data_IF_350595142568
#
_entry.id   IF_350595142568
#
_cell.length_a   1.000
_cell.length_b   1.000
_cell.length_c   1.000
_cell.angle_alpha   90.00
_cell.angle_beta   90.00
_cell.angle_gamma   90.00
#
_symmetry.space_group_name_H-M   'P 1'
#
loop_
_entity.id
_entity.type
_entity.pdbx_description
1 polymer ?
#
# COMPACT_ATOMS: atom_id res chain seq x y z
N UNK A 1 1.85 -1.60 -25.50
CA UNK A 1 1.86 -0.88 -24.27
C UNK A 1 1.55 -1.99 -22.91
N UNK A 2 2.26 -2.32 -22.04
CA UNK A 2 1.35 -3.48 -21.06
C UNK A 2 0.59 -3.21 -21.36
N UNK A 3 -0.69 -4.46 -20.87
CA UNK A 3 -2.27 -4.28 -20.49
C UNK A 3 -2.24 -4.80 -18.96
N UNK A 4 -0.90 -4.35 -18.47
CA UNK A 4 -1.37 -4.40 -16.79
C UNK A 4 -0.57 -3.39 -15.92
N UNK A 5 -1.31 -3.09 -15.25
CA UNK A 5 -1.05 -1.89 -14.36
C UNK A 5 -1.19 -2.03 -12.95
N UNK A 6 0.39 -2.33 -12.62
CA UNK A 6 0.55 -2.60 -10.85
C UNK A 6 0.59 -1.27 -10.15
N UNK A 7 0.33 -1.36 -8.68
CA UNK A 7 0.68 -0.44 -7.77
C UNK A 7 0.37 -1.12 -6.30
N UNK A 8 0.85 -0.40 -5.35
CA UNK A 8 1.19 -0.20 -4.05
C UNK A 8 0.46 0.91 -3.59
N UNK A 9 -0.81 0.24 -2.71
CA UNK A 9 -1.04 1.13 -2.29
C UNK A 9 -0.81 1.47 -0.23
N UNK A 10 -0.59 2.37 -0.27
CA UNK A 10 0.42 2.96 0.92
C UNK A 10 -0.49 4.27 2.34
N UNK A 11 -0.47 4.14 3.02
CA UNK A 11 -1.25 5.05 3.74
C UNK A 11 -1.19 4.94 5.04
N UNK A 12 -1.71 5.96 6.16
CA UNK A 12 -1.70 5.57 7.67
C UNK A 12 -3.09 4.91 8.17
N UNK A 13 -3.70 4.66 9.12
CA UNK A 13 -4.30 3.91 9.79
C UNK A 13 -6.25 4.52 9.21
N UNK A 14 -5.96 6.04 9.15
CA UNK A 14 -7.02 6.54 8.89
C UNK A 14 -7.53 6.63 7.32
N UNK A 15 -6.19 6.28 6.79
CA UNK A 15 -6.36 6.65 5.12
C UNK A 15 -7.40 5.66 4.37
N UNK A 16 -8.26 4.72 4.92
CA UNK A 16 -9.28 4.40 3.85
C UNK A 16 -8.71 3.89 2.81
N UNK A 17 -7.97 3.18 2.84
CA UNK A 17 -7.28 2.12 1.48
C UNK A 17 -7.80 1.64 0.96
N UNK A 18 -8.71 0.35 2.11
CA UNK A 18 -9.58 -0.49 1.49
C UNK A 18 -10.65 -0.01 0.85
N UNK A 19 -10.85 1.02 1.29
CA UNK A 19 -12.01 2.06 -0.11
C UNK A 19 -11.51 2.17 -1.22
N UNK A 20 -10.45 2.70 -1.24
CA UNK A 20 -10.01 3.12 -2.29
C UNK A 20 -9.45 1.82 -3.66
N UNK A 21 -9.41 0.86 -2.90
CA UNK A 21 -8.72 -0.36 -3.97
C UNK A 21 -10.04 -1.18 -3.95
N UNK A 22 -11.35 -1.16 -3.67
CA UNK A 22 -12.55 -1.54 -3.80
C UNK A 22 -13.38 -0.72 -5.00
N UNK A 23 -12.93 0.42 -4.93
CA UNK A 23 -13.46 1.81 -5.73
C UNK A 23 -12.71 1.06 -7.33
N UNK A 24 -11.59 1.36 -7.22
CA UNK A 24 -10.68 0.94 -8.79
C UNK A 24 -11.17 -0.42 -9.38
N UNK A 25 -11.25 -1.75 -8.26
CA UNK A 25 -11.30 -2.48 -8.52
C UNK A 25 -13.11 -2.82 -9.45
N UNK A 26 -13.99 -2.28 -8.45
CA UNK A 26 -15.17 -2.52 -8.61
C UNK A 26 -15.99 -3.48 -7.45
N UNK A 27 -15.07 -4.17 -6.75
CA UNK A 27 -15.08 -5.08 -5.29
C UNK A 27 -15.29 -4.54 -4.45
N UNK A 28 -16.34 -5.09 -3.28
CA UNK A 28 -16.66 -5.07 -2.04
C UNK A 28 -16.42 -6.49 -1.28
N UNK A 29 -14.61 -5.52 -0.85
CA UNK A 29 -14.14 -6.87 0.29
C UNK A 29 -14.17 -5.91 1.66
N UNK A 30 -14.82 -6.32 2.94
CA UNK A 30 -14.52 -6.09 3.87
C UNK A 30 -13.11 -6.18 4.38
N UNK A 31 -12.39 -4.42 4.53
CA UNK A 31 -11.13 -4.51 4.92
C UNK A 31 -10.89 -4.72 6.12
N UNK A 32 -10.27 -5.52 6.89
CA UNK A 32 -9.70 -6.32 7.95
C UNK A 32 -8.56 -5.02 7.97
N UNK A 33 -8.68 -3.73 9.02
CA UNK A 33 -8.15 -2.96 9.42
C UNK A 33 -7.02 -3.42 10.36
N UNK A 34 -6.76 -4.53 10.70
CA UNK A 34 -5.55 -4.76 11.47
C UNK A 34 -4.92 -6.01 10.75
N UNK A 35 -4.90 -6.12 9.59
CA UNK A 35 -4.04 -6.93 8.63
C UNK A 35 -2.88 -6.53 8.65
N UNK A 36 -1.75 -7.47 9.58
CA UNK A 36 -0.50 -7.21 9.03
C UNK A 36 0.60 -7.74 8.23
N UNK A 37 -0.23 -8.16 7.39
CA UNK A 37 0.14 -9.05 5.82
C UNK A 37 0.33 -7.94 5.11
N UNK A 38 0.65 -7.64 4.10
CA UNK A 38 0.30 -7.21 2.46
C UNK A 38 -0.56 -7.89 1.73
N UNK A 39 -1.18 -7.49 1.04
CA UNK A 39 -2.44 -8.55 0.28
C UNK A 39 -2.65 -8.08 -1.06
N UNK A 40 -2.15 -9.15 -1.70
CA UNK A 40 -2.35 -8.66 -3.20
C UNK A 40 -3.81 -8.97 -3.89
N UNK A 41 -4.31 -7.98 -4.55
CA UNK A 41 -6.15 -8.01 -5.00
C UNK A 41 -5.46 -7.45 -6.49
N UNK A 42 -6.16 -8.90 -7.77
CA UNK A 42 -6.25 -8.41 -9.23
C UNK A 42 -7.35 -7.88 -9.17
N UNK A 43 -8.17 -7.42 -10.75
CA UNK A 43 -9.36 -7.11 -11.22
C UNK A 43 -9.00 -6.90 -12.72
N UNK A 44 -10.02 -6.56 -13.86
CA UNK A 44 -10.27 -5.96 -15.02
C UNK A 44 -10.64 -4.54 -14.87
N UNK A 45 -10.33 -3.71 -15.27
CA UNK A 45 -10.98 -2.20 -15.19
C UNK A 45 -10.50 -2.10 -16.35
N UNK A 46 -11.40 -1.48 -16.63
CA UNK A 46 -11.97 -1.29 -18.67
C UNK A 46 -11.39 -2.18 -19.86
N UNK A 47 -10.93 -3.02 -19.74
CA UNK A 47 -10.26 -4.54 -20.20
C UNK A 47 -8.95 -4.23 -20.37
N UNK A 48 -8.47 -3.31 -19.29
CA UNK A 48 -6.86 -3.43 -18.63
C UNK A 48 -6.85 -4.11 -17.13
N UNK A 49 -5.71 -5.36 -17.05
CA UNK A 49 -4.99 -6.26 -16.01
C UNK A 49 -4.98 -5.09 -14.76
N UNK A 50 -5.62 -5.20 -13.77
CA UNK A 50 -4.85 -4.30 -12.58
C UNK A 50 -4.51 -5.33 -11.46
N UNK A 51 -3.25 -5.04 -11.14
CA UNK A 51 -2.98 -6.02 -9.61
C UNK A 51 -2.41 -4.46 -8.82
N UNK A 52 -3.57 -4.78 -7.72
CA UNK A 52 -2.97 -3.97 -6.60
C UNK A 52 -2.30 -4.59 -5.37
N UNK A 53 -1.54 -3.53 -4.59
CA UNK A 53 -1.09 -4.56 -3.05
C UNK A 53 -1.29 -3.37 -1.98
N UNK A 54 -2.20 -4.20 -1.20
CA UNK A 54 -2.81 -3.76 0.11
C UNK A 54 -2.02 -3.81 1.10
N UNK A 55 -0.91 -2.51 1.56
CA UNK A 55 0.20 -2.93 1.90
C UNK A 55 -1.04 -2.60 3.81
N UNK A 56 0.05 -3.28 4.99
CA UNK A 56 -0.23 -2.85 6.32
C UNK A 56 -0.54 -1.35 6.56
N UNK A 57 -1.23 -0.51 7.58
CA UNK A 57 -1.18 0.71 8.13
C UNK A 57 -0.09 0.94 9.08
N UNK A 58 0.09 2.05 9.15
CA UNK A 58 0.84 2.86 10.33
C UNK A 58 0.22 4.00 10.80
N UNK A 59 0.64 4.47 12.39
CA UNK A 59 -0.17 4.96 12.50
C UNK A 59 0.49 6.57 12.35
N UNK A 60 -0.74 7.42 11.78
CA UNK A 60 -0.55 8.85 11.24
C UNK A 60 0.92 9.80 11.70
N UNK A 61 0.77 9.41 13.44
CA UNK A 61 1.81 10.53 13.99
C UNK A 61 3.42 9.37 14.34
N UNK A 62 3.04 8.57 13.80
CA UNK A 62 4.39 7.38 14.06
C UNK A 62 5.34 7.68 13.76
N UNK A 63 6.78 7.43 14.08
CA UNK A 63 7.73 7.17 13.14
C UNK A 63 8.52 5.95 12.69
N UNK A 64 9.05 5.87 12.09
CA UNK A 64 9.52 3.97 11.37
C UNK A 64 10.46 4.09 13.35
N UNK A 65 10.41 4.73 13.79
CA UNK A 65 11.28 3.82 15.15
C UNK A 65 10.37 3.39 16.12
N UNK A 66 8.90 3.98 16.29
CA UNK A 66 7.41 3.52 17.08
C UNK A 66 6.49 2.52 16.15
N UNK A 67 6.96 2.66 14.71
CA UNK A 67 6.62 1.53 14.19
C UNK A 67 6.67 0.19 14.24
N UNK A 68 6.13 -1.02 14.43
CA UNK A 68 6.79 -2.02 14.72
C UNK A 68 7.27 -3.09 13.22
N UNK A 69 8.55 -3.74 13.51
CA UNK A 69 9.33 -4.17 12.74
C UNK A 69 8.84 -5.11 11.72
N UNK A 70 7.83 -5.60 11.68
CA UNK A 70 6.78 -6.57 11.07
C UNK A 70 6.29 -5.98 10.08
N UNK A 71 5.44 -5.02 10.74
CA UNK A 71 5.00 -3.77 9.40
C UNK A 71 5.73 -2.88 8.53
N UNK A 72 7.07 -2.76 8.78
CA UNK A 72 8.32 -2.19 8.23
C UNK A 72 8.47 -3.37 6.79
N UNK A 73 9.02 -4.37 7.36
CA UNK A 73 9.64 -5.66 6.25
C UNK A 73 8.00 -5.98 5.26
N UNK A 74 6.73 -5.64 6.15
CA UNK A 74 5.90 -6.20 5.19
C UNK A 74 5.28 -5.06 4.00
N UNK A 75 5.88 -3.08 4.70
CA UNK A 75 5.98 -2.03 3.70
C UNK A 75 6.48 -2.80 2.70
N UNK A 76 8.21 -3.27 2.85
CA UNK A 76 8.89 -3.07 2.21
C UNK A 76 8.96 -4.33 1.04
N UNK A 77 8.31 -5.19 1.58
CA UNK A 77 8.67 -6.39 0.86
C UNK A 77 7.20 -6.71 -0.20
N UNK A 78 6.29 -5.37 -0.14
CA UNK A 78 5.04 -5.34 -0.48
C UNK A 78 5.42 -5.02 -2.50
N UNK A 79 6.29 -4.71 -2.47
CA UNK A 79 6.99 -4.60 -3.93
C UNK A 79 6.86 -5.94 -5.07
N UNK A 80 7.16 -6.86 -4.05
CA UNK A 80 7.77 -7.96 -4.33
C UNK A 80 6.48 -9.10 -4.77
N UNK A 81 5.44 -8.49 -4.00
CA UNK A 81 3.88 -9.02 -4.51
C UNK A 81 3.67 -8.86 -5.95
N UNK A 82 4.47 -7.95 -6.49
CA UNK A 82 3.65 -7.66 -8.14
C UNK A 82 4.99 -7.77 -9.00
N UNK A 83 5.54 -8.85 -9.32
CA UNK A 83 6.94 -8.73 -10.06
C UNK A 83 6.52 -8.36 -11.44
N UNK A 84 7.20 -7.50 -12.15
CA UNK A 84 8.94 -7.55 -11.93
C UNK A 84 8.77 -6.23 -10.50
N UNK A 85 7.86 -5.64 -10.33
CA UNK A 85 7.69 -4.24 -9.57
C UNK A 85 6.36 -3.27 -9.62
N UNK A 86 6.19 -2.57 -9.34
CA UNK A 86 4.93 -1.44 -8.96
C UNK A 86 5.01 -0.52 -10.31
N UNK A 87 4.58 -0.13 -10.99
CA UNK A 87 4.90 1.26 -11.19
C UNK A 87 4.25 2.79 -11.00
N UNK A 88 3.52 2.37 -9.75
CA UNK A 88 3.04 3.45 -9.12
C UNK A 88 3.00 2.99 -7.78
N UNK A 89 2.95 4.21 -6.49
CA UNK A 89 2.49 3.81 -5.12
C UNK A 89 1.59 4.71 -4.92
N UNK A 90 0.47 4.59 -4.45
CA UNK A 90 -1.01 5.58 -4.50
C UNK A 90 -1.00 5.44 -2.85
N UNK A 91 -0.65 6.56 -2.61
CA UNK A 91 -0.03 7.21 -1.53
C UNK A 91 -1.47 7.72 -0.76
N UNK A 92 -2.13 7.09 0.21
CA UNK A 92 -4.03 7.72 0.95
C UNK A 92 -3.82 8.84 1.89
N UNK A 93 -4.21 9.81 1.55
CA UNK A 93 -4.19 10.46 2.73
C UNK A 93 -5.73 10.97 2.86
N UNK A 94 -6.17 11.29 4.10
CA UNK A 94 -7.59 12.01 4.69
C UNK A 94 -7.86 13.19 4.88
N UNK A 95 -8.36 13.62 3.90
CA UNK A 95 -8.32 15.27 4.14
C UNK A 95 -9.39 15.80 5.14
N UNK A 96 -10.46 14.59 5.67
CA UNK A 96 -11.22 14.90 7.11
C UNK A 96 -10.09 15.50 8.03
N UNK A 97 -9.10 15.47 8.56
CA UNK A 97 -8.29 15.33 9.55
C UNK A 97 -7.29 16.22 8.89
N UNK A 98 -6.68 17.18 10.02
CA UNK A 98 -5.49 18.11 10.27
C UNK A 98 -4.13 17.33 9.26
N UNK A 99 -3.56 17.96 8.67
CA UNK A 99 -2.14 17.48 7.95
C UNK A 99 -0.88 18.53 9.03
N UNK A 100 -0.62 17.57 9.85
CA UNK A 100 0.47 18.31 10.50
C UNK A 100 1.86 17.86 10.24
N UNK A 101 2.97 18.29 10.70
CA UNK A 101 4.22 17.95 10.84
C UNK A 101 4.90 16.76 11.01
N UNK A 102 4.27 16.06 12.10
CA UNK A 102 4.65 14.94 12.43
C UNK A 102 3.39 13.86 11.69
N UNK A 103 2.52 14.20 10.90
CA UNK A 103 1.99 13.32 9.92
C UNK A 103 3.27 13.29 8.56
N UNK A 104 3.41 14.42 8.28
CA UNK A 104 4.55 14.55 7.39
C UNK A 104 5.59 14.05 7.24
N UNK A 105 6.14 14.12 8.82
CA UNK A 105 7.61 12.91 8.87
C UNK A 105 7.37 11.70 8.94
N UNK A 106 6.08 11.31 9.16
CA UNK A 106 5.51 9.77 9.20
C UNK A 106 5.52 9.34 8.06
N UNK A 107 5.24 10.26 7.17
CA UNK A 107 5.19 9.68 5.94
C UNK A 107 6.53 9.87 5.02
N UNK A 108 7.44 10.56 4.96
CA UNK A 108 8.68 10.70 4.60
C UNK A 108 9.79 9.33 5.21
N UNK A 109 9.61 9.05 6.60
CA UNK A 109 10.29 8.00 6.94
C UNK A 109 9.69 6.70 6.76
N UNK A 110 8.43 6.54 6.43
CA UNK A 110 7.98 5.50 6.03
C UNK A 110 8.27 4.96 4.49
N UNK A 111 7.95 6.19 3.36
CA UNK A 111 8.40 6.14 1.98
C UNK A 111 10.02 5.55 1.80
N UNK A 112 10.65 6.65 2.68
CA UNK A 112 12.01 6.36 2.94
C UNK A 112 13.00 4.91 3.36
N UNK A 113 12.11 3.97 3.35
CA UNK A 113 12.19 2.41 3.39
C UNK A 113 12.39 1.92 2.26
N UNK A 114 11.89 2.64 1.47
CA UNK A 114 11.57 1.90 -0.20
C UNK A 114 13.38 2.70 -1.04
N UNK A 115 13.52 3.98 -0.25
CA UNK A 115 14.62 4.98 -0.82
C UNK A 115 14.35 5.95 -1.79
N UNK A 116 15.00 6.70 -1.99
CA UNK A 116 14.58 8.17 -2.65
C UNK A 116 14.27 8.11 -3.74
N UNK A 117 14.03 7.31 -4.67
CA UNK A 117 13.25 6.56 -5.89
C UNK A 117 12.03 6.48 -5.86
N UNK A 118 11.78 6.39 -4.69
CA UNK A 118 10.36 6.46 -4.76
C UNK A 118 9.30 7.28 -4.86
N UNK A 119 9.93 8.35 -4.58
CA UNK A 119 9.26 9.96 -4.90
C UNK A 119 8.87 10.40 -6.55
N UNK A 120 9.53 9.62 -7.46
CA UNK A 120 8.87 9.71 -8.82
C UNK A 120 8.12 8.50 -9.28
N UNK A 121 7.72 7.82 -8.57
CA UNK A 121 6.65 6.95 -8.60
C UNK A 121 5.02 6.95 -7.79
N UNK A 122 5.51 7.88 -6.90
CA UNK A 122 4.47 8.31 -6.07
C UNK A 122 3.04 9.20 -6.68
N UNK A 123 1.96 8.99 -6.67
CA UNK A 123 0.24 9.78 -6.88
C UNK A 123 -0.40 9.71 -5.01
N UNK A 124 -0.07 11.14 -4.73
CA UNK A 124 -0.92 11.23 -3.30
C UNK A 124 -2.43 10.92 -3.69
N UNK A 125 -3.11 10.15 -2.93
CA UNK A 125 -4.28 9.90 -3.16
C UNK A 125 -5.69 11.00 -1.85
N UNK A 126 -5.93 11.78 -2.35
CA UNK A 126 -6.86 12.08 -1.55
C UNK A 126 -8.13 12.06 -1.54
N UNK A 127 -8.76 11.40 -0.29
CA UNK A 127 -10.43 10.85 0.38
C UNK A 127 -11.15 12.06 1.32
N UNK A 128 -12.26 11.55 1.26
CA UNK A 128 -13.15 12.40 2.02
C UNK A 128 -13.38 13.82 1.69
N UNK A 129 -13.29 13.76 0.33
CA UNK A 129 -13.42 14.99 -0.35
C UNK A 129 -14.62 16.14 0.06
N UNK A 130 -15.92 15.20 0.86
CA UNK A 130 -16.77 15.90 1.49
C UNK A 130 -16.40 17.36 2.64
N UNK A 131 -15.23 16.79 3.07
CA UNK A 131 -14.49 18.04 3.97
C UNK A 131 -14.27 19.45 3.34
N UNK A 132 -13.91 19.43 2.04
CA UNK A 132 -13.09 20.51 1.22
C UNK A 132 -14.40 21.32 1.14
N UNK A 133 -15.97 21.11 1.01
CA UNK A 133 -16.88 21.77 1.12
C UNK A 133 -17.23 22.58 -1.03
N UNK A 134 -16.70 24.06 -0.75
CA UNK A 134 -16.53 24.46 -1.77
C UNK A 134 -15.55 25.11 -2.23
N UNK A 135 -14.56 24.55 -1.48
CA UNK A 135 -13.01 24.69 -1.58
C UNK A 135 -12.39 24.04 -2.89
N UNK A 136 -11.53 24.61 -3.71
CA UNK A 136 -10.10 23.88 -4.55
C UNK A 136 -9.38 23.01 -3.75
N UNK A 137 -9.17 21.77 -4.34
CA UNK A 137 -7.88 20.90 -3.81
C UNK A 137 -7.10 21.93 -3.65
N UNK A 138 -6.65 22.63 -4.48
CA UNK A 138 -5.25 23.44 -4.42
C UNK A 138 -5.40 24.71 -3.77
N UNK A 139 -6.72 25.33 -3.17
CA UNK A 139 -6.72 26.18 -1.73
C UNK A 139 -6.41 25.29 -0.25
N UNK A 140 -6.77 24.05 -0.86
CA UNK A 140 -6.89 23.20 0.73
C UNK A 140 -5.05 22.47 0.89
N UNK A 141 -5.04 22.52 -0.28
CA UNK A 141 -3.35 22.10 -0.14
C UNK A 141 -2.90 23.74 0.80
N UNK A 142 -3.12 24.45 -0.09
CA UNK A 142 -2.30 25.77 0.64
C UNK A 142 -2.67 26.09 1.98
N UNK A 143 -4.04 25.91 2.71
CA UNK A 143 -4.35 26.42 3.15
C UNK A 143 -4.04 25.49 4.99
N UNK A 144 -3.68 23.90 4.53
CA UNK A 144 -3.47 22.92 5.13
C UNK A 144 -1.75 23.21 5.91
N UNK A 145 -1.22 23.96 5.14
CA UNK A 145 0.29 24.48 5.13
C UNK A 145 1.73 24.46 4.64
N UNK A 146 2.83 24.63 4.84
CA UNK A 146 3.54 23.60 4.94
C UNK A 146 3.94 22.43 4.15
N UNK A 147 3.52 21.19 5.42
CA UNK A 147 3.58 20.37 5.72
C UNK A 147 3.37 19.58 4.33
N UNK A 148 1.48 19.73 4.21
CA UNK A 148 1.47 18.75 2.98
C UNK A 148 2.18 19.99 1.63
N UNK A 149 2.14 20.67 1.15
CA UNK A 149 2.70 21.12 0.43
C UNK A 149 3.91 20.30 -0.11
N UNK A 150 4.71 20.70 1.00
CA UNK A 150 6.36 19.63 0.93
C UNK A 150 6.29 17.91 0.37
N UNK A 151 5.14 17.95 0.86
CA UNK A 151 4.93 16.29 0.55
C UNK A 151 4.42 16.17 -1.27
N UNK A 152 3.82 16.69 -1.23
CA UNK A 152 2.94 17.18 -2.95
C UNK A 152 4.29 17.38 -4.07
N UNK A 153 5.11 18.64 -3.26
CA UNK A 153 6.23 18.76 -4.22
C UNK A 153 7.19 17.57 -4.50
N UNK A 154 7.50 17.07 -3.32
CA UNK A 154 8.34 15.38 -3.21
C UNK A 154 7.77 14.96 -4.50
N UNK A 155 6.13 15.04 -4.72
CA UNK A 155 5.89 14.19 -5.35
C UNK A 155 5.44 14.49 -7.35
N UNK A 156 6.28 15.39 -6.95
CA UNK A 156 6.06 16.28 -8.49
C UNK A 156 4.81 16.77 -8.51
N UNK A 157 4.29 17.50 -7.76
CA UNK A 157 2.42 18.06 -7.51
C UNK A 157 1.92 16.50 -8.17
N UNK A 158 2.07 15.56 -7.99
CA UNK A 158 0.94 14.26 -8.46
C UNK A 158 0.40 13.88 -7.30
N UNK A 159 -1.01 14.31 -8.08
CA UNK A 159 -2.16 13.88 -6.83
C UNK A 159 -3.95 13.81 -7.61
N UNK A 160 -4.47 13.01 -6.87
CA UNK A 160 -5.73 12.74 -7.30
C UNK A 160 -6.78 12.79 -6.20
N UNK A 161 -7.83 13.31 -6.51
CA UNK A 161 -8.75 13.28 -5.91
C UNK A 161 -9.99 12.11 -5.74
N UNK A 162 -10.14 11.23 -4.89
CA UNK A 162 -10.58 10.00 -5.12
C UNK A 162 -12.14 10.32 -4.08
N UNK A 163 -13.15 9.84 -4.85
CA UNK A 163 -14.60 10.41 -4.23
C UNK A 163 -14.79 8.38 -3.96
N UNK A 164 -14.67 8.36 -2.46
CA UNK A 164 -14.87 6.93 -1.99
C UNK A 164 -16.31 6.12 -1.59
N UNK A 165 -17.28 7.71 -1.35
CA UNK A 165 -18.37 7.00 -1.51
C UNK A 165 -19.58 7.12 -3.06
N UNK A 166 -18.80 7.33 -4.00
CA UNK A 166 -19.35 7.45 -5.31
C UNK A 166 -18.18 6.47 -6.53
N UNK A 167 -18.57 5.17 -5.83
CA UNK A 167 -18.14 3.68 -6.93
C UNK A 167 -17.65 4.33 -8.40
N UNK A 168 -16.59 3.73 -8.43
CA UNK A 168 -16.28 4.17 -10.07
C UNK A 168 -15.51 5.55 -10.24
N UNK A 169 -16.07 6.50 -9.43
CA UNK A 169 -15.79 8.04 -9.81
C UNK A 169 -14.30 8.35 -9.73
N UNK A 170 -14.22 8.64 -10.50
CA UNK A 170 -12.80 9.52 -10.49
C UNK A 170 -11.63 8.13 -11.54
N UNK A 171 -11.85 6.89 -11.07
CA UNK A 171 -11.12 5.72 -11.19
C UNK A 171 -10.46 5.96 -12.96
N UNK A 172 -11.47 6.40 -14.00
CA UNK A 172 -10.91 6.36 -14.95
C UNK A 172 -9.49 7.96 -15.34
N UNK A 173 -9.56 9.04 -14.55
CA UNK A 173 -8.57 10.18 -14.21
C UNK A 173 -7.99 9.57 -13.54
N UNK A 174 -7.79 8.73 -12.90
CA UNK A 174 -6.59 8.33 -11.96
C UNK A 174 -5.86 6.91 -13.16
N UNK A 175 -6.54 6.48 -13.67
CA UNK A 175 -5.53 5.92 -14.21
C UNK A 175 -4.88 6.91 -16.19
N UNK A 176 -5.57 7.16 -16.21
CA UNK A 176 -4.86 8.35 -16.86
C UNK A 176 -3.75 9.26 -16.22
N UNK A 177 -3.47 9.66 -14.61
CA UNK A 177 -2.41 9.90 -14.63
C UNK A 177 -1.58 8.95 -14.17
N UNK A 178 -1.55 7.61 -13.79
CA UNK A 178 -0.88 6.54 -13.47
C UNK A 178 -0.19 6.72 -14.80
N UNK A 179 -0.88 6.31 -16.14
CA UNK A 179 -0.30 6.33 -17.51
C UNK A 179 0.88 7.89 -17.71
N UNK A 180 0.51 8.47 -17.17
CA UNK A 180 1.46 9.83 -16.75
C UNK A 180 2.78 9.52 -16.10
N UNK A 181 2.91 8.69 -15.32
CA UNK A 181 3.54 8.50 -14.40
C UNK A 181 4.34 7.31 -15.05
N UNK A 182 3.81 6.26 -15.88
CA UNK A 182 4.28 5.33 -16.23
C UNK A 182 5.36 5.73 -17.45
N UNK A 183 4.94 7.20 -18.04
CA UNK A 183 5.65 7.44 -19.48
C UNK A 183 7.07 8.58 -19.00
N UNK A 184 6.71 9.47 -17.78
CA UNK A 184 8.00 10.07 -17.35
C UNK A 184 8.87 9.23 -16.90
N UNK A 185 8.62 7.94 -16.70
CA UNK A 185 9.54 6.63 -15.86
C UNK A 185 9.81 6.16 -17.23
N UNK A 186 9.64 5.95 -18.38
CA UNK A 186 9.61 5.42 -19.55
C UNK A 186 9.17 4.29 -19.54
N UNK A 187 8.44 3.90 -19.01
CA UNK A 187 7.87 2.55 -18.96
C UNK A 187 8.63 1.81 -17.69
N UNK A 188 9.47 2.31 -17.36
CA UNK A 188 10.13 1.27 -15.95
C UNK A 188 8.97 1.46 -14.50
N UNK A 189 9.04 0.11 -14.23
CA UNK A 189 8.68 -0.08 -12.52
C UNK A 189 9.43 0.30 -11.61
N UNK A 190 9.06 0.51 -10.60
CA UNK A 190 9.81 0.45 -9.16
C UNK A 190 10.59 -0.92 -8.93
N UNK A 191 12.12 -0.41 -9.22
CA UNK A 191 13.31 -1.56 -9.18
C UNK A 191 13.66 -0.78 -7.66
N UNK A 192 14.09 -1.40 -6.82
CA UNK A 192 14.81 -1.67 -5.57
C UNK A 192 16.51 -2.35 -5.84
N UNK A 193 17.62 -1.23 -6.01
CA UNK A 193 18.91 -1.77 -5.85
C UNK A 193 19.09 -1.98 -4.19
N UNK A 194 18.59 -1.91 -3.73
CA UNK A 194 18.99 -1.54 -2.12
C UNK A 194 19.25 -2.73 -1.54
N UNK A 195 19.96 -3.27 -1.63
CA UNK A 195 20.22 -4.48 -1.07
C UNK A 195 20.40 -5.68 0.67
N UNK A 196 19.68 -4.11 1.28
CA UNK A 196 18.90 -4.27 2.28
C UNK A 196 17.57 -4.78 2.24
N UNK A 197 16.92 -4.02 1.23
CA UNK A 197 15.44 -4.83 0.97
C UNK A 197 15.71 -6.22 0.20
N UNK A 198 16.57 -6.12 -0.71
CA UNK A 198 16.67 -7.97 -1.13
C UNK A 198 17.21 -8.42 0.56
N UNK A 199 17.98 -8.34 0.91
CA UNK A 199 18.18 -8.92 2.17
C UNK A 199 17.06 -9.10 3.09
N UNK A 200 15.93 -8.28 3.31
CA UNK A 200 15.07 -8.31 3.85
C UNK A 200 14.49 -9.49 3.24
N UNK A 201 13.58 -9.68 2.07
CA UNK A 201 13.26 -10.45 1.47
C UNK A 201 13.44 -12.06 1.72
N UNK A 202 14.81 -12.03 1.66
CA UNK A 202 15.70 -13.06 1.60
C UNK A 202 15.25 -13.93 3.15
N UNK A 203 15.88 -13.25 4.23
CA UNK A 203 15.18 -13.61 5.55
C UNK A 203 14.08 -13.98 5.36
N UNK A 204 13.09 -12.99 4.85
CA UNK A 204 11.35 -13.31 5.01
C UNK A 204 11.19 -14.74 4.21
N UNK A 205 11.56 -15.09 3.13
CA UNK A 205 11.45 -15.96 2.62
C UNK A 205 12.03 -17.79 3.24
N UNK A 206 13.10 -17.08 3.98
CA UNK A 206 14.08 -18.35 4.68
C UNK A 206 12.90 -18.89 6.12
N UNK A 207 12.48 -17.60 6.83
CA UNK A 207 11.35 -17.67 7.90
C UNK A 207 9.70 -18.04 7.43
N UNK A 208 9.56 -18.01 6.06
CA UNK A 208 8.35 -18.58 5.99
C UNK A 208 8.66 -20.31 5.36
N UNK A 209 9.52 -20.69 4.95
CA UNK A 209 10.27 -21.36 4.55
C UNK A 209 9.78 -22.28 6.12
N UNK A 210 10.78 -22.08 6.98
CA UNK A 210 11.08 -22.79 8.42
C UNK A 210 9.28 -22.94 8.79
N UNK A 211 8.77 -21.87 8.89
CA UNK A 211 7.64 -21.94 8.91
C UNK A 211 6.49 -23.27 8.41
N UNK A 212 6.69 -23.55 7.65
CA UNK A 212 5.89 -24.70 7.02
C UNK A 212 6.51 -25.84 7.00
N UNK A 213 7.40 -25.49 7.34
CA UNK A 213 8.21 -27.10 7.61
C UNK A 213 8.26 -27.99 9.08
N UNK A 214 7.85 -26.67 9.99
CA UNK A 214 7.24 -27.12 11.07
C UNK A 214 5.78 -27.00 10.94
N UNK A 215 4.73 -26.54 10.55
CA UNK A 215 3.34 -26.79 10.40
C UNK A 215 3.19 -28.14 9.74
N UNK A 216 4.60 -28.65 8.80
CA UNK A 216 4.22 -29.96 7.85
C UNK A 216 4.41 -30.70 9.38
N UNK A 217 6.07 -30.62 10.12
CA UNK A 217 5.94 -32.08 11.06
C UNK A 217 4.87 -32.02 12.17
N UNK A 218 4.55 -30.88 12.46
CA UNK A 218 3.40 -31.15 13.34
C UNK A 218 1.89 -31.76 12.58
N UNK A 219 1.29 -31.19 11.50
CA UNK A 219 0.70 -32.49 10.80
C UNK A 219 0.77 -33.60 10.81
N UNK A 220 2.42 -34.12 10.55
CA UNK A 220 2.81 -35.75 10.54
C UNK A 220 2.69 -35.95 11.91
N UNK A 221 3.24 -35.52 13.03
CA UNK A 221 2.99 -36.03 13.98
C UNK A 221 1.54 -36.04 14.58
N UNK A 222 0.55 -35.02 13.98
CA UNK A 222 -0.77 -35.26 14.81
C UNK A 222 -0.86 -36.35 14.32
N UNK A 223 -0.56 -36.55 12.72
CA UNK A 223 -1.49 -37.87 11.98
C UNK A 223 -1.04 -39.56 12.63
N UNK A 224 -0.07 -39.05 13.31
CA UNK A 224 0.92 -40.43 13.42
C UNK A 224 0.22 -40.47 15.38
N UNK A 225 0.06 -39.68 15.96
CA UNK A 225 -0.47 -39.91 17.16
C UNK A 225 -2.38 -40.43 17.04
N UNK A 226 -2.54 -39.75 16.32
CA UNK A 226 -4.16 -40.14 15.42
C UNK A 226 -4.06 -41.91 15.28
N UNK A 227 -3.65 -42.06 14.83
CA UNK A 227 -3.44 -43.39 14.28
C UNK A 227 -3.34 -44.13 15.28
N UNK A 228 -2.21 -44.31 16.05
CA UNK A 228 -1.96 -44.50 17.73
C UNK A 228 -3.35 -44.70 18.18
N UNK A 229 -3.78 -43.96 18.04
CA UNK A 229 -5.21 -43.84 19.27
C UNK A 229 -5.19 -43.19 20.70
N UNK A 230 -3.86 -41.95 20.50
CA UNK A 230 -3.39 -42.00 21.95
C UNK A 230 -4.02 -40.18 22.25
N UNK A 231 -5.09 -39.64 21.22
CA UNK A 231 -5.77 -38.48 21.25
C UNK A 231 -6.86 -38.24 21.68
N UNK A 232 -7.14 -37.51 23.15
CA UNK A 232 -7.95 -37.51 23.52
C UNK A 232 -8.66 -36.60 22.93
N UNK A 233 -10.32 -36.39 22.20
CA UNK A 233 -10.76 -35.30 22.01
C UNK A 233 -10.63 -33.93 23.30
N UNK A 234 -10.32 -33.18 22.75
CA UNK A 234 -10.36 -31.72 23.90
C UNK A 234 -11.61 -31.24 23.61
N UNK A 235 -12.83 -31.23 24.86
CA UNK A 235 -13.65 -31.00 25.09
C UNK A 235 -13.81 -29.10 25.17
#
# INVERSE_FOLDING_TARGET
>A
MEHELRAVVLGCRTAEKASVINNILGDEVESDRFFVKSVRREGDVNGRKITLINTPCWWKEYSTKDTREVVKQELVCSVFLCPPGPHVFLLVVDLSLPFTQEHRISIEEHLGLFGERIWSHVIVIFTRTVSLKDESIEQHIQNQGEDLQQIIQRCGHRYHIFDIDNKGNGVEELLVKIDGVVTVNNGKHFETDDEKLLEVKKKREEIQERAKDRQTMVQEKTEQLTEKGDVFPLR
#
